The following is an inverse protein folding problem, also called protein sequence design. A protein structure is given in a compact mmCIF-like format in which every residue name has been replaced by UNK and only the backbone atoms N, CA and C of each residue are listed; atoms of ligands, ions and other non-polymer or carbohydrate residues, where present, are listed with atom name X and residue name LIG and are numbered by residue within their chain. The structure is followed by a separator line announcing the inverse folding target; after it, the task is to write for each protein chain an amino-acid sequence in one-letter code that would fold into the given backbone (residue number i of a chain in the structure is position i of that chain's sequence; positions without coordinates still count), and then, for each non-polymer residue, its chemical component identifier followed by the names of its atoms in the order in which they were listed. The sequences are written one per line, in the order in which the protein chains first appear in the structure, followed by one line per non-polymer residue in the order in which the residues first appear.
data_IF_813637238066
#
_entry.id   IF_813637238066
#
_cell.length_a   1.000
_cell.length_b   1.000
_cell.length_c   1.000
_cell.angle_alpha   90.00
_cell.angle_beta   90.00
_cell.angle_gamma   90.00
#
_symmetry.space_group_name_H-M   'P 1'
#
loop_
_entity.id
_entity.type
_entity.pdbx_description
1 polymer ?
#
# COMPACT_ATOMS: atom_id res chain seq x y z
N UNK A 1 -78.53 -26.73 8.01
CA UNK A 1 -78.59 -25.59 8.77
C UNK A 1 -77.36 -24.72 7.83
N UNK A 2 -77.33 -23.69 7.28
CA UNK A 2 -76.72 -22.97 6.42
C UNK A 2 -75.49 -23.22 5.87
N UNK A 3 -74.16 -23.45 4.81
CA UNK A 3 -74.46 -22.86 3.73
C UNK A 3 -73.29 -21.96 3.64
N UNK A 4 -72.74 -21.20 2.58
CA UNK A 4 -71.64 -20.41 2.49
C UNK A 4 -70.18 -20.92 2.43
N UNK A 5 -69.57 -20.83 1.64
CA UNK A 5 -68.70 -20.28 0.60
C UNK A 5 -67.45 -20.69 -0.24
N UNK A 6 -67.08 -21.25 -1.32
CA UNK A 6 -66.10 -21.24 -2.03
C UNK A 6 -65.70 -19.53 -2.18
N UNK A 7 -64.12 -19.54 -2.09
CA UNK A 7 -63.61 -18.48 -2.87
C UNK A 7 -62.49 -18.73 -3.42
N UNK A 8 -62.52 -18.72 -4.65
CA UNK A 8 -61.33 -19.04 -5.63
C UNK A 8 -60.47 -17.78 -5.79
N UNK A 9 -59.36 -18.34 -6.73
CA UNK A 9 -58.62 -16.79 -7.15
C UNK A 9 -57.22 -16.18 -6.46
N UNK A 10 -56.35 -16.06 -6.62
CA UNK A 10 -55.57 -15.59 -8.08
C UNK A 10 -53.97 -15.38 -7.66
N UNK A 11 -53.16 -15.61 -8.88
CA UNK A 11 -52.12 -15.29 -8.79
C UNK A 11 -51.00 -15.22 -7.98
N UNK A 12 -49.63 -15.91 -8.67
CA UNK A 12 -48.33 -15.83 -8.36
C UNK A 12 -47.48 -16.10 -9.83
N UNK A 13 -47.50 -14.89 -10.47
CA UNK A 13 -46.51 -14.17 -11.58
C UNK A 13 -45.59 -14.47 -11.23
N UNK A 14 -44.91 -15.64 -11.68
CA UNK A 14 -43.18 -15.83 -11.96
C UNK A 14 -42.90 -14.90 -13.02
N UNK A 15 -41.98 -13.98 -12.81
CA UNK A 15 -41.17 -13.15 -13.06
C UNK A 15 -39.99 -13.89 -13.70
N UNK A 16 -39.88 -13.84 -14.95
CA UNK A 16 -38.53 -14.61 -15.64
C UNK A 16 -37.54 -13.74 -16.03
N UNK A 17 -36.45 -14.65 -15.35
CA UNK A 17 -34.31 -14.39 -15.29
C UNK A 17 -34.21 -14.63 -17.10
N UNK A 18 -34.38 -13.77 -17.57
CA UNK A 18 -33.89 -13.89 -18.98
C UNK A 18 -32.44 -14.55 -19.17
N UNK A 19 -32.86 -15.04 -20.23
CA UNK A 19 -31.07 -16.01 -20.44
C UNK A 19 -30.71 -15.21 -22.00
N UNK A 20 -29.40 -14.61 -21.80
CA UNK A 20 -28.70 -14.51 -22.94
C UNK A 20 -27.80 -15.40 -23.50
N UNK A 21 -28.30 -16.33 -24.83
CA UNK A 21 -27.50 -16.55 -25.56
C UNK A 21 -26.49 -16.30 -26.56
N UNK A 22 -25.11 -16.55 -26.33
CA UNK A 22 -24.39 -16.83 -27.52
C UNK A 22 -24.33 -16.63 -28.90
N UNK A 23 -23.15 -16.03 -29.65
CA UNK A 23 -21.96 -16.19 -30.68
C UNK A 23 -20.99 -14.97 -30.38
N UNK A 24 -19.88 -15.80 -30.56
CA UNK A 24 -18.83 -15.05 -31.23
C UNK A 24 -17.28 -15.99 -31.24
N UNK A 25 -17.64 -17.63 -31.85
CA UNK A 25 -16.70 -18.51 -32.10
C UNK A 25 -15.81 -17.58 -33.17
N UNK A 26 -14.19 -17.67 -32.52
CA UNK A 26 -13.10 -17.60 -33.85
C UNK A 26 -11.85 -18.64 -32.89
N UNK A 27 -12.02 -19.80 -33.48
CA UNK A 27 -10.89 -20.70 -32.87
C UNK A 27 -10.22 -20.17 -34.13
N UNK A 28 -8.51 -19.64 -33.67
CA UNK A 28 -7.80 -20.68 -34.43
C UNK A 28 -6.33 -20.18 -34.25
N UNK A 29 -5.59 -21.64 -34.44
CA UNK A 29 -4.32 -22.25 -33.97
C UNK A 29 -3.56 -21.46 -33.96
N UNK A 30 -2.26 -21.47 -32.93
CA UNK A 30 -1.28 -21.66 -33.20
C UNK A 30 -0.34 -21.97 -31.76
N UNK A 31 0.20 -22.80 -31.00
CA UNK A 31 0.73 -23.55 -31.17
C UNK A 31 2.44 -23.37 -30.89
N UNK A 32 2.45 -24.43 -29.41
CA UNK A 32 4.03 -24.74 -29.27
C UNK A 32 4.21 -23.91 -27.98
N UNK A 33 4.50 -24.88 -27.09
CA UNK A 33 5.55 -24.93 -26.37
C UNK A 33 6.67 -23.96 -25.35
N UNK A 34 6.43 -24.47 -23.64
CA UNK A 34 7.33 -24.38 -22.86
C UNK A 34 8.46 -23.09 -22.36
N UNK A 35 8.10 -23.03 -21.58
CA UNK A 35 9.10 -21.88 -20.72
C UNK A 35 9.89 -22.65 -19.89
N UNK A 36 10.87 -23.40 -20.96
CA UNK A 36 12.39 -23.85 -20.49
C UNK A 36 13.01 -22.55 -19.81
N UNK A 37 13.18 -22.84 -18.72
CA UNK A 37 14.55 -22.06 -17.72
C UNK A 37 16.07 -21.63 -18.61
N UNK A 38 15.58 -19.98 -18.74
CA UNK A 38 17.00 -19.43 -19.37
C UNK A 38 17.87 -19.05 -17.80
N UNK A 39 18.40 -20.26 -17.81
CA UNK A 39 20.10 -20.10 -17.08
C UNK A 39 20.87 -18.99 -17.38
N UNK A 40 20.70 -17.78 -16.83
CA UNK A 40 21.71 -16.86 -16.72
C UNK A 40 22.79 -17.12 -16.26
N UNK A 41 23.74 -17.64 -17.25
CA UNK A 41 25.14 -18.15 -17.12
C UNK A 41 26.35 -16.97 -16.38
N UNK A 42 26.38 -16.61 -15.13
CA UNK A 42 27.48 -15.75 -14.81
C UNK A 42 28.87 -15.89 -15.15
N UNK A 43 28.66 -15.29 -16.25
CA UNK A 43 30.47 -14.82 -17.00
C UNK A 43 31.21 -14.12 -15.46
N UNK A 44 32.39 -14.58 -14.88
CA UNK A 44 33.39 -14.19 -14.00
C UNK A 44 34.40 -13.97 -14.52
N UNK A 45 34.27 -12.80 -14.76
CA UNK A 45 35.75 -11.79 -15.55
C UNK A 45 36.72 -11.56 -14.79
N UNK A 46 37.82 -11.88 -15.25
CA UNK A 46 39.21 -11.80 -14.68
C UNK A 46 39.86 -10.86 -14.74
N UNK A 47 40.59 -11.02 -13.39
CA UNK A 47 41.06 -9.63 -12.35
C UNK A 47 42.52 -9.40 -12.43
N UNK A 48 43.26 -9.20 -14.04
CA UNK A 48 44.75 -8.79 -14.23
C UNK A 48 45.11 -8.12 -15.20
N UNK A 49 45.77 -7.37 -14.74
CA UNK A 49 47.35 -6.56 -15.35
C UNK A 49 47.09 -5.20 -15.55
N UNK A 50 47.69 -5.01 -14.58
CA UNK A 50 48.00 -3.54 -14.39
C UNK A 50 49.09 -2.79 -15.56
N UNK A 51 48.95 -2.02 -16.48
CA UNK A 51 50.37 -1.56 -17.39
C UNK A 51 49.86 0.19 -16.58
N UNK A 52 50.84 1.06 -16.49
CA UNK A 52 51.31 2.00 -16.68
C UNK A 52 51.62 2.86 -17.67
N UNK A 53 50.84 3.86 -17.98
CA UNK A 53 51.51 4.91 -19.00
C UNK A 53 50.79 5.82 -18.83
N UNK A 54 51.62 6.99 -18.22
CA UNK A 54 51.37 8.56 -18.35
C UNK A 54 51.04 8.83 -19.46
N UNK A 55 50.16 10.34 -20.20
CA UNK A 55 50.48 10.92 -20.50
C UNK A 55 50.55 12.34 -19.47
N UNK A 56 50.97 13.39 -19.75
CA UNK A 56 51.65 14.45 -19.12
C UNK A 56 50.42 15.74 -20.25
N UNK A 57 49.49 16.32 -19.64
CA UNK A 57 48.93 17.29 -20.08
C UNK A 57 48.46 18.55 -18.63
N UNK A 58 48.68 19.53 -19.75
CA UNK A 58 48.72 21.08 -18.78
C UNK A 58 47.27 20.99 -17.71
N UNK A 59 47.59 21.33 -16.69
CA UNK A 59 46.92 22.30 -15.83
C UNK A 59 46.42 23.66 -16.37
N UNK A 60 44.68 23.43 -16.75
CA UNK A 60 43.97 24.45 -16.71
C UNK A 60 42.78 24.51 -14.93
N UNK A 61 43.45 26.20 -14.77
CA UNK A 61 42.50 25.69 -13.63
C UNK A 61 41.38 25.38 -13.09
N UNK A 62 40.90 24.41 -12.02
CA UNK A 62 39.74 24.28 -11.53
C UNK A 62 39.32 25.00 -10.56
N UNK A 63 38.91 26.43 -11.12
CA UNK A 63 38.59 27.76 -10.33
C UNK A 63 36.99 27.88 -10.96
N UNK A 64 36.06 26.94 -11.27
CA UNK A 64 34.57 27.64 -12.03
C UNK A 64 33.89 26.43 -11.46
N UNK A 65 34.01 25.39 -10.67
CA UNK A 65 33.51 24.08 -10.63
C UNK A 65 33.02 23.94 -9.48
N UNK A 66 32.97 25.27 -8.15
CA UNK A 66 31.93 25.71 -6.95
C UNK A 66 30.53 26.15 -7.16
N UNK A 67 29.77 26.15 -7.74
CA UNK A 67 28.65 26.27 -7.10
C UNK A 67 27.82 25.72 -6.29
N UNK A 68 27.59 26.65 -5.19
CA UNK A 68 27.05 25.40 -3.82
C UNK A 68 26.09 24.73 -4.72
N UNK A 69 26.31 23.25 -4.04
CA UNK A 69 24.87 22.28 -3.85
C UNK A 69 23.76 23.09 -3.17
N UNK A 70 23.28 23.91 -3.30
CA UNK A 70 21.57 24.25 -3.54
C UNK A 70 20.82 23.46 -3.16
N UNK A 71 20.83 22.33 -1.97
CA UNK A 71 19.44 21.55 -2.18
C UNK A 71 17.91 21.74 -3.51
N UNK A 72 18.17 21.12 -4.05
CA UNK A 72 16.82 21.41 -4.98
C UNK A 72 15.15 21.77 -4.44
N UNK A 73 15.70 20.95 -3.67
CA UNK A 73 14.75 20.86 -2.03
C UNK A 73 14.22 22.24 -1.41
N UNK A 74 15.60 23.00 -1.22
CA UNK A 74 15.19 24.53 -0.30
C UNK A 74 14.45 25.41 -1.27
N UNK A 75 15.23 25.74 -2.28
CA UNK A 75 14.47 26.62 -3.38
C UNK A 75 12.87 26.14 -3.65
N UNK A 76 12.45 25.32 -3.32
CA UNK A 76 11.03 24.68 -3.30
C UNK A 76 10.58 24.53 -2.01
N UNK A 77 10.83 24.88 -0.87
CA UNK A 77 10.36 25.43 0.03
C UNK A 77 10.26 26.96 0.74
N UNK A 78 11.56 27.27 -0.46
CA UNK A 78 11.86 29.16 0.03
C UNK A 78 10.47 29.65 -1.08
N UNK A 79 9.70 29.58 -1.49
CA UNK A 79 8.89 30.33 -2.37
C UNK A 79 7.29 29.69 -2.09
N UNK A 80 7.44 29.28 -0.88
CA UNK A 80 6.47 28.85 -0.36
C UNK A 80 6.01 30.09 1.09
N UNK A 81 6.85 31.05 0.97
CA UNK A 81 6.60 32.07 1.83
C UNK A 81 6.02 33.43 2.00
N UNK A 82 5.86 33.71 0.27
CA UNK A 82 5.38 34.79 0.51
C UNK A 82 4.12 34.98 -0.89
N UNK A 83 3.13 34.79 -0.50
CA UNK A 83 1.99 35.38 -1.44
C UNK A 83 0.41 35.07 -0.29
N UNK A 84 0.00 36.44 -0.78
CA UNK A 84 -1.85 35.96 0.02
C UNK A 84 -2.44 36.14 -1.57
N UNK A 85 -3.02 35.48 -1.97
CA UNK A 85 -3.37 35.15 -2.98
C UNK A 85 -4.85 34.41 -2.54
N UNK A 86 -6.21 35.28 -2.27
CA UNK A 86 -7.36 33.87 -2.70
C UNK A 86 -7.39 32.93 -3.00
N UNK A 87 -7.49 31.67 -1.42
CA UNK A 87 -6.58 30.60 -1.45
C UNK A 87 -8.09 29.28 -1.77
N UNK A 88 -8.84 29.20 -2.85
CA UNK A 88 -9.41 28.28 -3.35
C UNK A 88 -9.35 26.83 -2.88
N UNK A 89 -9.31 26.90 -1.50
CA UNK A 89 -8.52 25.26 -0.64
C UNK A 89 -7.18 25.36 -0.37
N UNK A 90 -6.77 25.84 0.86
CA UNK A 90 -5.19 25.29 1.37
C UNK A 90 -5.31 23.65 0.93
N UNK A 91 -4.09 23.59 0.32
CA UNK A 91 -3.84 21.84 0.03
C UNK A 91 -2.95 21.68 1.68
N UNK A 92 -2.80 22.46 2.26
CA UNK A 92 -2.26 22.54 4.18
C UNK A 92 -3.17 22.65 4.65
N UNK A 93 -3.17 22.14 6.36
CA UNK A 93 -3.94 22.60 7.46
C UNK A 93 -3.89 24.33 7.46
N UNK A 94 -5.45 24.22 8.29
CA UNK A 94 -5.43 25.87 8.38
C UNK A 94 -5.22 26.33 9.37
N UNK A 95 -4.37 25.24 10.63
CA UNK A 95 -3.89 25.78 11.92
C UNK A 95 -2.59 26.69 11.33
N UNK A 96 -2.52 27.58 11.63
CA UNK A 96 -1.57 28.87 11.47
C UNK A 96 0.14 28.16 11.97
N UNK A 97 1.39 28.20 11.00
CA UNK A 97 2.20 27.14 11.35
C UNK A 97 2.57 25.49 11.11
N UNK A 98 1.36 25.04 11.14
CA UNK A 98 0.93 23.67 10.25
C UNK A 98 1.25 23.82 8.80
N UNK A 99 2.74 23.05 8.61
CA UNK A 99 3.10 22.38 7.39
C UNK A 99 2.44 21.79 6.79
N UNK A 100 1.87 20.73 7.47
CA UNK A 100 0.70 19.27 7.29
C UNK A 100 -0.46 19.63 6.20
N UNK A 101 0.23 18.99 5.30
CA UNK A 101 -1.41 18.52 4.10
C UNK A 101 -3.06 18.13 4.56
N UNK A 102 -3.89 19.15 4.66
CA UNK A 102 -5.06 18.70 4.83
C UNK A 102 -5.60 17.62 4.57
N UNK A 103 -6.22 17.29 5.38
CA UNK A 103 -7.48 15.51 4.90
C UNK A 103 -9.01 16.62 5.08
N UNK A 104 -9.79 15.89 6.15
CA UNK A 104 -11.39 16.60 6.20
C UNK A 104 -11.04 18.06 7.20
N UNK A 105 -12.17 19.02 6.52
CA UNK A 105 -12.43 20.19 7.40
C UNK A 105 -11.15 20.88 6.86
N UNK A 106 -10.20 21.04 6.08
CA UNK A 106 -9.14 21.92 6.05
C UNK A 106 -8.10 21.28 7.23
N UNK A 107 -7.97 20.69 7.47
CA UNK A 107 -7.48 20.56 8.53
C UNK A 107 -6.33 19.22 8.94
N UNK A 108 -5.10 18.97 9.08
CA UNK A 108 -4.26 17.58 9.54
C UNK A 108 -4.92 16.28 10.00
N UNK A 109 -4.51 15.58 10.33
CA UNK A 109 -4.49 14.77 10.66
C UNK A 109 -4.10 14.87 12.93
N UNK A 110 -3.32 15.38 12.88
CA UNK A 110 -3.02 16.05 14.51
C UNK A 110 -4.33 17.26 14.84
N UNK A 111 -4.88 17.86 13.75
CA UNK A 111 -5.25 18.95 14.07
C UNK A 111 -7.16 19.03 13.88
N UNK A 112 -7.79 17.49 13.98
CA UNK A 112 -8.53 17.22 13.65
C UNK A 112 -9.58 17.21 12.14
N UNK A 113 -8.56 16.95 11.21
CA UNK A 113 -8.64 16.30 9.73
C UNK A 113 -9.30 14.90 9.87
N UNK A 114 -9.74 14.53 10.88
CA UNK A 114 -10.24 12.91 10.57
C UNK A 114 -11.87 12.82 11.59
N UNK A 115 -12.44 11.57 10.75
CA UNK A 115 -13.64 11.65 11.45
C UNK A 115 -13.45 10.47 12.67
N UNK A 116 -14.59 10.83 14.08
CA UNK A 116 -14.28 10.21 15.10
C UNK A 116 -14.90 9.00 14.58
N UNK A 117 -14.74 7.27 15.28
CA UNK A 117 -15.72 6.58 15.82
C UNK A 117 -16.86 6.45 15.67
N UNK A 118 -18.18 5.86 14.93
CA UNK A 118 -19.59 6.48 15.01
C UNK A 118 -20.35 5.27 16.68
N UNK A 119 -19.29 4.49 17.18
CA UNK A 119 -19.37 3.84 18.23
C UNK A 119 -19.41 4.65 19.61
N UNK A 120 -20.63 4.52 20.07
CA UNK A 120 -20.47 5.51 21.21
C UNK A 120 -19.14 5.03 22.03
N UNK A 121 -18.67 6.37 22.84
CA UNK A 121 -17.92 5.55 24.01
C UNK A 121 -16.23 5.97 23.07
N UNK A 122 -16.37 5.31 21.90
CA UNK A 122 -15.13 5.08 21.12
C UNK A 122 -14.36 6.35 20.87
N UNK A 123 -13.05 6.14 21.12
CA UNK A 123 -12.04 7.48 21.18
C UNK A 123 -11.23 7.22 19.93
N UNK A 124 -11.30 6.47 19.49
CA UNK A 124 -10.33 5.91 17.90
C UNK A 124 -11.12 6.51 16.87
N UNK A 125 -10.76 6.62 15.73
CA UNK A 125 -10.86 7.57 14.44
C UNK A 125 -11.21 6.53 13.35
N UNK A 126 -12.32 6.88 12.97
CA UNK A 126 -12.58 6.25 11.48
C UNK A 126 -12.09 5.96 10.78
N UNK A 127 -12.07 4.64 10.12
CA UNK A 127 -11.32 4.42 8.95
C UNK A 127 -12.44 4.35 7.68
N UNK A 128 -13.02 3.08 7.33
CA UNK A 128 -14.13 3.20 6.68
C UNK A 128 -15.23 3.21 7.11
N UNK A 129 -16.49 3.30 6.81
CA UNK A 129 -17.74 3.05 6.95
C UNK A 129 -17.89 4.09 8.59
N UNK A 130 -17.35 5.00 8.83
CA UNK A 130 -17.72 5.65 9.73
C UNK A 130 -17.56 5.21 10.80
N UNK A 131 -16.40 3.96 11.26
CA UNK A 131 -15.96 3.42 12.16
C UNK A 131 -14.10 2.60 12.35
N UNK A 132 -13.55 2.80 13.40
CA UNK A 132 -12.46 2.46 13.70
C UNK A 132 -12.55 1.21 13.35
N UNK A 133 -10.45 0.82 12.99
CA UNK A 133 -10.19 -0.21 12.88
C UNK A 133 -10.72 -1.82 13.77
N UNK A 134 -11.24 -1.65 15.43
CA UNK A 134 -11.51 -2.79 16.09
C UNK A 134 -13.45 -2.94 16.10
N UNK A 135 -13.82 -1.84 15.18
CA UNK A 135 -15.25 -1.97 15.04
C UNK A 135 -15.59 -2.27 13.73
N UNK A 136 -14.76 -2.77 12.92
CA UNK A 136 -15.01 -3.14 11.47
C UNK A 136 -14.99 -2.02 10.43
N UNK A 137 -13.70 -0.79 10.92
CA UNK A 137 -13.42 0.06 9.68
C UNK A 137 -12.68 -0.71 8.61
N UNK A 138 -12.37 -1.76 8.70
CA UNK A 138 -11.21 -2.56 7.96
C UNK A 138 -11.99 -3.10 6.44
N UNK A 139 -11.30 -3.69 6.18
CA UNK A 139 -11.91 -4.72 5.00
C UNK A 139 -11.91 -6.12 5.58
N UNK A 140 -12.90 -6.75 5.15
CA UNK A 140 -12.90 -8.57 5.70
C UNK A 140 -12.40 -9.20 5.04
N UNK A 141 -11.32 -10.09 5.38
CA UNK A 141 -10.78 -11.23 5.22
C UNK A 141 -11.69 -12.17 3.85
N UNK A 142 -10.80 -11.98 2.85
CA UNK A 142 -11.13 -12.73 1.18
C UNK A 142 -11.51 -14.61 1.71
N UNK A 143 -10.58 -14.80 2.59
CA UNK A 143 -10.76 -16.42 3.09
C UNK A 143 -12.35 -16.95 3.48
N UNK A 144 -12.60 -18.14 2.62
CA UNK A 144 -13.69 -18.61 3.15
C UNK A 144 -14.26 -18.15 5.03
N UNK A 145 -15.54 -17.86 5.30
CA UNK A 145 -16.25 -17.94 6.34
C UNK A 145 -14.84 -17.29 7.45
N UNK A 146 -14.02 -16.19 6.72
CA UNK A 146 -13.45 -15.42 7.71
C UNK A 146 -13.94 -14.07 8.09
N UNK A 147 -14.50 -13.77 9.66
CA UNK A 147 -15.01 -12.65 9.77
C UNK A 147 -13.75 -11.73 10.25
N UNK A 148 -12.48 -11.79 10.26
CA UNK A 148 -11.11 -11.03 10.54
C UNK A 148 -10.84 -10.12 9.38
N UNK A 149 -10.35 -8.90 9.65
CA UNK A 149 -10.03 -7.79 9.23
C UNK A 149 -9.16 -8.23 8.38
N UNK A 150 -8.69 -7.89 7.40
CA UNK A 150 -7.54 -7.94 6.37
C UNK A 150 -6.38 -7.10 6.86
N UNK A 151 -5.27 -7.38 6.44
CA UNK A 151 -3.81 -6.91 7.40
C UNK A 151 -3.66 -6.11 5.81
N UNK A 152 -3.49 -6.89 5.04
CA UNK A 152 -2.77 -6.94 3.55
C UNK A 152 -3.24 -7.83 2.27
N UNK A 153 -3.07 -7.89 1.43
CA UNK A 153 -2.99 -8.81 0.41
C UNK A 153 -4.68 -9.11 0.41
N UNK A 154 -6.01 -8.52 0.99
CA UNK A 154 -7.17 -9.34 0.93
C UNK A 154 -7.10 -10.10 2.27
N UNK A 155 -6.55 -10.52 2.52
CA UNK A 155 -6.60 -11.49 4.08
C UNK A 155 -6.31 -11.09 5.38
N UNK A 156 -6.90 -11.98 6.45
CA UNK A 156 -5.52 -11.47 7.31
C UNK A 156 -4.35 -12.08 8.09
N UNK A 157 -4.01 -11.72 9.35
CA UNK A 157 -2.54 -12.21 9.47
C UNK A 157 -2.25 -13.91 9.40
N UNK A 158 -4.20 -14.75 9.99
CA UNK A 158 -3.63 -16.09 10.18
C UNK A 158 -4.10 -16.78 8.42
N UNK A 159 -4.70 -15.80 7.68
CA UNK A 159 -4.14 -16.39 6.28
C UNK A 159 -3.64 -15.52 5.11
N UNK A 160 -2.31 -15.07 6.09
CA UNK A 160 -1.49 -14.74 5.00
C UNK A 160 -1.21 -13.06 4.80
N UNK A 161 -1.71 -12.40 5.78
CA UNK A 161 -1.82 -11.20 5.06
C UNK A 161 -0.46 -10.16 6.26
N UNK A 162 0.47 -10.59 6.22
CA UNK A 162 1.66 -10.44 7.06
C UNK A 162 2.95 -10.60 6.85
N UNK A 163 4.01 -10.68 6.46
CA UNK A 163 5.07 -10.58 6.76
C UNK A 163 5.35 -12.10 8.02
N UNK A 164 5.60 -13.07 8.03
CA UNK A 164 6.62 -14.13 8.42
C UNK A 164 7.83 -13.57 9.27
N UNK A 165 8.46 -14.55 10.20
CA UNK A 165 9.57 -14.20 10.83
C UNK A 165 10.58 -15.10 9.69
N UNK A 166 11.67 -14.84 9.20
CA UNK A 166 12.64 -15.55 8.30
C UNK A 166 13.57 -17.02 9.04
N UNK A 167 13.34 -16.96 10.30
CA UNK A 167 13.79 -17.54 10.89
C UNK A 167 13.11 -19.13 11.23
N UNK A 168 14.03 -20.04 10.49
CA UNK A 168 13.21 -21.28 10.37
C UNK A 168 12.40 -21.79 11.50
N UNK A 169 11.02 -21.91 11.53
CA UNK A 169 10.37 -22.57 12.33
C UNK A 169 9.46 -21.59 13.37
N UNK A 170 9.91 -19.97 13.33
CA UNK A 170 9.31 -19.23 13.42
C UNK A 170 7.91 -18.44 12.76
N UNK A 171 6.60 -18.78 13.35
CA UNK A 171 5.66 -18.08 12.95
C UNK A 171 5.38 -16.94 13.17
N UNK A 172 5.79 -16.10 13.97
CA UNK A 172 5.63 -15.05 14.28
C UNK A 172 5.53 -13.53 13.22
N UNK A 173 5.09 -12.60 13.60
CA UNK A 173 4.68 -11.58 12.32
C UNK A 173 6.28 -10.86 12.64
N UNK A 174 6.66 -10.61 11.67
CA UNK A 174 7.98 -9.84 11.02
C UNK A 174 7.66 -8.44 10.45
N UNK A 175 8.73 -7.85 10.25
CA UNK A 175 8.11 -6.03 9.47
C UNK A 175 9.97 -6.18 8.57
N UNK A 176 9.62 -5.33 7.74
CA UNK A 176 10.81 -4.77 6.64
C UNK A 176 11.59 -4.24 7.47
N UNK A 177 11.60 -3.16 8.27
CA UNK A 177 12.35 -2.24 8.93
C UNK A 177 13.35 -3.59 10.37
N UNK A 178 12.87 -4.59 10.23
CA UNK A 178 13.74 -5.32 11.36
C UNK A 178 13.85 -6.83 10.52
N UNK A 179 14.00 -6.59 9.00
CA UNK A 179 15.13 -7.36 7.98
C UNK A 179 13.96 -8.61 7.80
N UNK A 180 12.88 -8.88 8.33
CA UNK A 180 12.00 -9.60 8.13
C UNK A 180 12.13 -10.89 9.39
N UNK A 181 12.81 -10.18 9.98
CA UNK A 181 12.98 -10.99 12.12
C UNK A 181 11.66 -10.71 12.72
N UNK A 182 11.28 -11.57 13.46
CA UNK A 182 10.47 -11.07 14.44
C UNK A 182 10.64 -10.32 15.60
N UNK A 183 10.87 -9.31 16.45
CA UNK A 183 10.93 -8.78 17.58
C UNK A 183 12.29 -9.40 18.67
N UNK A 184 12.01 -10.81 18.96
CA UNK A 184 12.34 -11.46 19.04
C UNK A 184 13.67 -12.14 18.93
N UNK A 185 14.12 -12.37 17.40
CA UNK A 185 14.69 -12.73 16.87
C UNK A 185 15.74 -11.26 16.26
N UNK A 186 15.23 -10.24 15.63
CA UNK A 186 15.50 -9.00 15.46
C UNK A 186 16.41 -8.38 16.62
N UNK A 187 15.89 -8.77 18.03
CA UNK A 187 16.67 -8.40 19.20
C UNK A 187 17.47 -9.04 19.03
N UNK A 188 17.83 -10.96 19.34
CA UNK A 188 18.62 -11.54 19.35
C UNK A 188 19.83 -11.56 18.41
N UNK A 189 19.52 -11.36 17.22
CA UNK A 189 20.43 -11.24 16.53
C UNK A 189 21.15 -9.97 16.41
N UNK A 190 21.00 -8.49 16.82
CA UNK A 190 21.54 -7.47 17.24
C UNK A 190 22.79 -7.94 18.51
N UNK A 191 22.23 -8.43 19.16
CA UNK A 191 23.27 -8.55 20.45
C UNK A 191 24.37 -9.87 20.22
N UNK A 192 24.18 -10.17 18.80
CA UNK A 192 25.64 -11.42 18.20
C UNK A 192 26.53 -10.78 17.60
N UNK A 193 25.94 -8.86 17.01
CA UNK A 193 26.96 -8.51 16.41
C UNK A 193 27.88 -7.54 16.55
N UNK A 194 28.08 -7.30 17.97
CA UNK A 194 29.00 -6.88 18.89
C UNK A 194 29.75 -7.19 19.40
N UNK A 195 30.35 -8.42 19.08
CA UNK A 195 31.91 -9.03 19.30
C UNK A 195 32.92 -9.29 18.26
#
# INVERSE_FOLDING_TARGET
MWSHEDTASEGQDSAASSPRSIKGSLSFILGDEACTKRSAELEVADLTTVELLRPSGSATSISSLLAPITDENDARNATRAAAPLERKGSKYCVVEGCGSRAKHTRRCWKHGGSVKCKVAGCRNRAKTKGVCWSHGGGTICSADQCTTIAVSNGVCWAHGGGKRCVTLGCSRPAYERTNNMCSMHYNAGVSTSLK
#
